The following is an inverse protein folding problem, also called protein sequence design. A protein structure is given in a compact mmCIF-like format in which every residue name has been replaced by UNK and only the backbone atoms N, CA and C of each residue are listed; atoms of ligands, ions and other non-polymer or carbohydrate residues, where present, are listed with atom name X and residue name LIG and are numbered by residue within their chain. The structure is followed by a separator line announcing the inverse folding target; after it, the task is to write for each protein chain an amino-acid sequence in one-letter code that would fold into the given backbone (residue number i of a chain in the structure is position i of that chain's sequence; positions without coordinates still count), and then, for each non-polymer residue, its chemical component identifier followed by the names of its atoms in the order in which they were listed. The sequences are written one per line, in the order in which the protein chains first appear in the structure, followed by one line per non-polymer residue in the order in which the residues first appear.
data_IF_394510652882
#
_entry.id   IF_394510652882
#
_cell.length_a   1.000
_cell.length_b   1.000
_cell.length_c   1.000
_cell.angle_alpha   90.00
_cell.angle_beta   90.00
_cell.angle_gamma   90.00
#
_symmetry.space_group_name_H-M   'P 1'
#
loop_
_entity.id
_entity.type
_entity.pdbx_description
1 polymer ?
#
# COMPACT_ATOMS: atom_id res chain seq x y z
N UNK A 1 -0.29 13.11 -23.30
CA UNK A 1 0.05 13.25 -21.84
C UNK A 1 -0.60 12.19 -21.21
N UNK A 2 0.98 11.78 -20.50
CA UNK A 2 0.82 10.46 -19.92
C UNK A 2 0.24 10.71 -18.62
N UNK A 3 -1.16 10.16 -18.18
CA UNK A 3 -1.86 10.13 -16.91
C UNK A 3 -0.59 9.84 -15.66
N UNK A 4 0.18 10.77 -14.80
CA UNK A 4 0.61 10.40 -13.82
C UNK A 4 0.12 9.28 -12.99
N UNK A 5 0.57 8.18 -12.69
CA UNK A 5 0.21 7.54 -11.68
C UNK A 5 -0.09 7.81 -10.14
N UNK A 6 -1.00 7.43 -9.69
CA UNK A 6 -1.59 8.12 -8.49
C UNK A 6 -1.04 6.96 -7.32
N UNK A 7 -0.32 7.22 -6.61
CA UNK A 7 0.18 6.22 -5.58
C UNK A 7 -0.16 6.81 -4.01
N UNK A 8 -0.13 5.83 -3.62
CA UNK A 8 -0.34 5.46 -1.98
C UNK A 8 -1.48 6.37 -1.20
N UNK A 9 -2.20 6.18 -0.10
CA UNK A 9 -3.03 7.06 0.59
C UNK A 9 -2.40 7.56 1.85
N UNK A 10 -3.13 9.01 1.59
CA UNK A 10 -2.26 10.00 2.86
C UNK A 10 -3.57 10.17 4.18
N UNK A 11 -3.43 10.39 5.27
CA UNK A 11 -3.80 10.87 6.28
C UNK A 11 -3.26 12.32 6.07
N UNK A 12 -3.57 13.80 6.33
CA UNK A 12 -3.59 14.43 7.20
C UNK A 12 -4.23 14.97 8.18
N UNK A 13 -3.44 15.24 9.31
CA UNK A 13 -3.97 15.78 10.37
C UNK A 13 -3.45 16.68 11.24
N UNK A 14 -4.23 18.23 10.70
CA UNK A 14 -3.67 19.86 11.50
C UNK A 14 -5.25 20.30 11.78
N UNK A 15 -4.94 20.93 12.16
CA UNK A 15 -6.09 21.30 13.56
C UNK A 15 -6.51 23.10 12.53
N UNK A 16 -5.83 23.75 11.30
CA UNK A 16 -6.00 24.58 10.64
C UNK A 16 -6.23 23.83 9.30
N UNK A 17 -7.50 24.57 9.31
CA UNK A 17 -8.66 23.73 7.83
C UNK A 17 -7.86 24.66 6.02
N UNK A 18 -7.29 25.93 6.91
CA UNK A 18 -6.27 26.29 5.32
C UNK A 18 -5.35 25.42 4.94
N UNK A 19 -4.71 24.93 5.78
CA UNK A 19 -3.43 23.92 5.58
C UNK A 19 -4.10 22.42 5.16
N UNK A 20 -4.86 22.24 6.06
CA UNK A 20 -5.49 20.83 5.36
C UNK A 20 -5.80 20.92 3.79
N UNK A 21 -6.65 22.53 3.26
CA UNK A 21 -7.24 22.73 2.37
C UNK A 21 -6.01 22.97 0.99
N UNK A 22 -5.06 23.42 1.61
CA UNK A 22 -3.67 23.44 0.30
C UNK A 22 -3.35 21.84 0.30
N UNK A 23 -2.93 21.43 1.30
CA UNK A 23 -2.20 20.09 1.01
C UNK A 23 -3.11 19.27 0.32
N UNK A 24 -4.77 19.06 0.71
CA UNK A 24 -5.01 18.42 -0.13
C UNK A 24 -5.63 18.68 -1.43
N UNK A 25 -5.40 20.27 -1.89
CA UNK A 25 -5.63 20.43 -3.22
C UNK A 25 -4.51 19.91 -3.95
N UNK A 26 -3.03 19.96 -3.14
CA UNK A 26 -1.64 20.32 -3.82
C UNK A 26 -1.31 18.95 -4.19
N UNK A 27 -1.91 17.48 -2.98
CA UNK A 27 -1.98 16.40 -3.22
C UNK A 27 -2.48 15.21 -3.81
N UNK A 28 -3.79 16.22 -4.20
CA UNK A 28 -4.70 14.93 -4.98
C UNK A 28 -4.88 14.33 -6.58
N UNK A 29 -4.24 14.92 -7.21
CA UNK A 29 -3.68 14.52 -8.25
C UNK A 29 -2.73 13.50 -8.56
N UNK A 30 -1.50 13.36 -7.62
CA UNK A 30 -0.67 12.39 -7.18
C UNK A 30 -0.76 11.09 -6.24
N UNK A 31 -1.57 11.14 -5.96
CA UNK A 31 -2.12 9.85 -5.02
C UNK A 31 -3.36 9.40 -5.01
N UNK A 32 -3.56 8.04 -4.46
CA UNK A 32 -4.84 7.22 -5.04
C UNK A 32 -6.24 7.64 -4.14
N UNK A 33 -5.44 7.91 -2.51
CA UNK A 33 -6.62 8.43 -2.06
C UNK A 33 -5.86 9.44 -0.48
N UNK A 34 -6.91 10.30 -0.40
CA UNK A 34 -6.52 11.60 0.43
C UNK A 34 -7.54 11.56 1.75
N UNK A 35 -7.69 11.95 3.07
CA UNK A 35 -8.29 12.31 4.12
C UNK A 35 -7.36 13.39 5.15
N UNK A 36 -8.58 14.11 5.39
CA UNK A 36 -7.92 14.92 6.06
C UNK A 36 -8.91 14.68 7.71
N UNK A 37 -8.61 15.12 8.94
CA UNK A 37 -8.81 15.35 9.82
C UNK A 37 -8.38 16.81 10.93
N UNK A 38 -8.83 17.40 11.57
CA UNK A 38 -8.75 18.32 11.93
C UNK A 38 -8.90 18.74 13.76
N UNK A 39 -8.88 16.89 14.02
CA UNK A 39 -8.55 16.87 15.29
C UNK A 39 -7.72 15.41 16.24
N UNK A 40 -6.75 14.71 16.41
CA UNK A 40 -6.04 13.82 16.90
C UNK A 40 -6.41 13.14 17.20
N UNK A 41 -7.33 13.22 17.77
CA UNK A 41 -8.28 11.72 18.72
C UNK A 41 -8.50 11.20 17.53
N UNK A 42 -9.61 11.02 16.29
CA UNK A 42 -9.44 10.05 14.86
C UNK A 42 -8.79 9.21 14.54
N UNK A 43 -7.40 10.11 14.70
CA UNK A 43 -6.04 9.39 14.15
C UNK A 43 -6.82 8.07 14.26
N UNK A 44 -6.52 6.72 14.75
CA UNK A 44 -6.20 5.62 14.96
C UNK A 44 -7.58 5.39 14.25
N UNK A 45 -9.04 5.46 14.51
CA UNK A 45 -9.65 4.85 13.95
C UNK A 45 -10.07 5.28 12.01
N UNK A 46 -8.94 6.28 11.91
CA UNK A 46 -8.58 6.44 10.23
C UNK A 46 -7.74 5.51 10.03
N UNK A 47 -6.82 5.09 10.96
CA UNK A 47 -6.05 4.01 10.63
C UNK A 47 -6.44 2.86 10.49
N UNK A 48 -7.26 2.45 11.10
CA UNK A 48 -8.37 1.32 10.72
C UNK A 48 -9.33 1.42 9.70
N UNK A 49 -9.56 2.61 9.57
CA UNK A 49 -11.05 2.20 8.73
C UNK A 49 -10.37 2.47 6.81
N UNK A 50 -9.54 3.60 7.52
CA UNK A 50 -8.69 4.57 5.59
C UNK A 50 -7.44 3.40 5.28
N UNK A 51 -6.82 3.09 6.58
CA UNK A 51 -5.24 2.44 6.58
C UNK A 51 -4.29 3.23 5.57
N UNK A 52 -4.01 4.31 5.54
CA UNK A 52 -2.93 5.63 5.44
C UNK A 52 -1.31 4.60 5.27
N UNK A 53 -1.03 5.28 3.98
CA UNK A 53 0.22 4.70 3.78
C UNK A 53 0.97 5.69 4.28
N UNK A 54 0.65 6.76 4.38
CA UNK A 54 1.94 7.97 5.01
C UNK A 54 0.27 9.09 6.19
N UNK A 55 1.00 9.22 7.24
CA UNK A 55 0.23 10.32 8.05
C UNK A 55 1.07 11.37 8.11
N UNK A 56 0.02 12.65 7.51
CA UNK A 56 1.16 13.92 7.86
C UNK A 56 0.74 14.43 8.92
N UNK A 57 1.05 14.22 9.88
CA UNK A 57 1.21 15.19 11.22
C UNK A 57 1.21 16.39 11.89
N UNK A 58 0.23 17.71 11.92
CA UNK A 58 0.51 18.85 12.61
C UNK A 58 1.74 18.86 14.11
N UNK A 59 2.49 18.98 14.32
CA UNK A 59 3.70 19.05 15.46
C UNK A 59 3.08 20.05 16.38
N UNK A 60 1.86 20.67 16.52
CA UNK A 60 1.21 21.99 16.92
C UNK A 60 -0.09 21.72 17.15
N UNK A 61 -0.74 21.57 18.07
CA UNK A 61 -2.49 21.65 18.19
C UNK A 61 -2.72 22.41 18.85
N UNK A 62 -4.30 23.05 19.02
CA UNK A 62 -4.98 24.06 19.81
C UNK A 62 -4.32 23.94 21.55
N UNK A 63 -4.05 22.62 21.62
CA UNK A 63 -3.53 22.38 23.35
C UNK A 63 -2.06 22.84 23.52
N UNK A 64 -1.48 23.24 22.63
CA UNK A 64 0.00 23.45 22.96
C UNK A 64 0.64 23.74 21.24
N UNK A 65 0.35 25.02 21.31
CA UNK A 65 0.81 25.85 20.51
C UNK A 65 2.33 26.02 20.00
N UNK A 66 3.41 26.02 20.79
CA UNK A 66 4.51 26.53 21.16
C UNK A 66 5.30 25.06 21.24
N UNK A 67 5.10 24.13 21.74
CA UNK A 67 5.93 23.41 22.56
C UNK A 67 6.11 21.70 21.21
N UNK A 68 5.10 21.76 20.86
CA UNK A 68 5.11 20.48 19.70
C UNK A 68 4.54 19.18 20.73
N UNK A 69 4.75 18.91 22.15
CA UNK A 69 4.75 17.72 22.98
C UNK A 69 3.54 17.25 22.36
N UNK A 70 2.33 17.62 22.14
CA UNK A 70 1.26 17.15 21.21
C UNK A 70 1.56 16.17 20.03
N UNK A 71 2.24 16.63 19.44
CA UNK A 71 2.51 16.01 18.16
C UNK A 71 3.19 14.91 18.59
N UNK A 72 4.42 14.79 19.67
CA UNK A 72 4.93 13.80 19.61
C UNK A 72 4.04 12.35 20.65
N UNK A 73 3.61 12.79 21.03
CA UNK A 73 2.55 12.09 21.69
C UNK A 73 1.50 11.33 21.06
N UNK A 74 1.36 11.89 19.87
CA UNK A 74 0.53 11.14 18.99
C UNK A 74 1.45 10.53 17.97
N UNK A 75 2.61 10.69 17.75
CA UNK A 75 3.43 9.94 17.02
C UNK A 75 3.63 8.84 18.20
N UNK A 76 4.11 8.65 18.91
CA UNK A 76 4.04 7.60 20.13
C UNK A 76 2.55 6.94 19.87
N UNK A 77 1.71 7.30 19.95
CA UNK A 77 0.46 6.30 20.07
C UNK A 77 -0.09 5.79 18.66
N UNK A 78 0.39 6.63 17.49
CA UNK A 78 0.85 6.19 16.37
C UNK A 78 1.50 4.53 16.19
N UNK A 79 2.36 5.27 16.46
CA UNK A 79 3.54 3.66 15.93
C UNK A 79 3.12 2.83 17.50
N UNK A 80 2.53 2.67 18.47
CA UNK A 80 2.20 1.99 19.49
C UNK A 80 1.28 0.79 18.75
N UNK A 81 -0.08 1.86 17.62
CA UNK A 81 -0.78 1.31 17.13
C UNK A 81 -0.59 -0.01 16.45
N UNK A 82 0.57 0.82 15.47
CA UNK A 82 0.86 0.15 13.90
C UNK A 82 2.35 0.43 14.13
N UNK A 83 3.97 -0.43 14.58
CA UNK A 83 4.99 0.05 14.57
C UNK A 83 5.34 0.63 13.29
N UNK A 84 5.04 0.20 11.75
CA UNK A 84 5.19 0.44 10.69
C UNK A 84 4.78 1.61 9.87
N UNK A 85 4.21 2.22 10.88
CA UNK A 85 3.37 3.44 10.06
C UNK A 85 4.50 4.76 9.97
N UNK A 86 4.02 5.31 8.35
CA UNK A 86 5.00 5.87 8.06
C UNK A 86 4.55 7.60 8.24
N UNK A 87 5.34 8.55 9.57
CA UNK A 87 4.47 9.42 9.75
C UNK A 87 5.48 10.53 9.03
N UNK A 88 5.49 11.71 8.65
CA UNK A 88 5.73 12.96 8.78
C UNK A 88 5.15 14.14 9.01
N UNK A 89 6.10 14.61 10.08
CA UNK A 89 5.50 16.26 10.70
C UNK A 89 5.11 17.57 9.58
N UNK A 90 4.64 17.62 9.98
CA UNK A 90 4.45 19.08 9.20
C UNK A 90 4.84 20.36 10.89
N UNK A 91 4.92 21.24 10.24
CA UNK A 91 5.79 22.09 11.38
C UNK A 91 6.07 23.75 10.83
N UNK A 92 5.59 24.96 11.65
CA UNK A 92 6.08 26.25 11.26
C UNK A 92 6.96 26.52 11.74
N UNK A 93 7.51 25.72 12.54
CA UNK A 93 8.86 26.19 13.46
C UNK A 93 10.06 24.86 13.46
N UNK A 94 10.86 25.20 11.94
CA UNK A 94 12.15 24.63 11.96
C UNK A 94 13.27 24.76 12.95
N UNK A 95 12.99 23.86 14.36
CA UNK A 95 14.53 24.19 15.14
C UNK A 95 15.12 22.74 14.80
N UNK A 96 15.97 22.80 14.80
CA UNK A 96 17.32 21.49 14.30
C UNK A 96 16.72 20.75 15.67
N UNK A 97 16.77 21.54 17.06
CA UNK A 97 16.75 19.90 17.85
C UNK A 97 15.38 19.40 17.97
N UNK A 98 14.09 20.07 17.58
CA UNK A 98 13.10 19.76 17.53
C UNK A 98 12.75 18.51 16.21
N UNK A 99 13.82 18.89 15.22
CA UNK A 99 13.94 17.94 14.18
C UNK A 99 14.60 16.77 14.13
N UNK A 100 15.74 16.85 15.00
CA UNK A 100 16.60 15.24 15.81
C UNK A 100 15.41 14.99 16.49
N UNK A 101 14.59 15.34 16.86
CA UNK A 101 14.13 14.49 18.17
C UNK A 101 12.80 13.97 17.42
N UNK A 102 12.46 14.73 16.56
CA UNK A 102 10.69 14.00 15.88
C UNK A 102 11.33 12.31 15.00
N UNK A 103 12.37 12.66 14.78
CA UNK A 103 13.58 11.56 13.73
C UNK A 103 13.98 10.38 14.94
N UNK A 104 14.32 10.87 15.98
CA UNK A 104 14.83 9.59 17.21
C UNK A 104 13.31 9.39 17.65
N UNK A 105 12.56 9.99 17.46
CA UNK A 105 11.07 9.50 18.21
C UNK A 105 10.37 8.70 17.35
N UNK A 106 11.28 8.57 15.83
CA UNK A 106 10.66 7.66 14.77
C UNK A 106 9.65 8.38 13.63
N UNK A 107 9.53 9.32 13.68
CA UNK A 107 8.88 10.18 12.81
C UNK A 107 9.56 10.10 11.95
N UNK A 108 9.41 9.67 10.12
CA UNK A 108 10.35 9.79 8.93
C UNK A 108 11.43 10.99 8.32
N UNK A 109 10.46 12.32 8.64
CA UNK A 109 10.83 13.23 8.53
C UNK A 109 9.76 14.47 8.66
N UNK A 110 9.98 15.65 8.06
CA UNK A 110 9.57 16.67 8.91
C UNK A 110 9.20 17.81 7.10
N UNK A 111 8.06 18.72 7.19
CA UNK A 111 7.87 19.77 6.14
C UNK A 111 7.56 20.74 6.67
N UNK A 112 8.59 22.01 6.60
CA UNK A 112 8.14 23.13 6.83
C UNK A 112 7.05 23.33 6.35
N UNK A 113 6.33 24.55 6.98
CA UNK A 113 5.16 26.03 6.76
C UNK A 113 5.87 27.05 6.89
N UNK A 114 5.86 27.96 5.79
CA UNK A 114 5.37 27.30 4.13
C UNK A 114 6.36 26.37 3.11
N UNK A 115 5.63 25.55 3.12
CA UNK A 115 6.41 24.19 1.96
C UNK A 115 6.52 24.63 0.67
N UNK A 116 7.95 24.03 0.29
CA UNK A 116 8.44 24.09 -1.42
C UNK A 116 7.74 23.49 -2.13
N UNK A 117 6.59 23.16 -3.42
CA UNK A 117 5.59 22.06 -3.59
C UNK A 117 6.46 20.86 -4.33
N UNK A 118 8.29 21.31 -4.96
CA UNK A 118 8.63 20.22 -5.69
C UNK A 118 9.15 19.17 -3.76
N UNK A 119 9.84 20.11 -3.15
CA UNK A 119 10.24 19.16 -2.11
C UNK A 119 9.27 18.02 -1.20
N UNK A 120 8.13 18.94 -0.80
CA UNK A 120 7.02 18.23 -0.74
C UNK A 120 6.42 16.81 -1.35
N UNK A 121 6.54 17.85 -2.86
CA UNK A 121 5.87 15.83 -3.41
C UNK A 121 7.12 14.99 -3.34
N UNK A 122 7.84 15.59 -3.47
CA UNK A 122 9.33 14.39 -3.47
C UNK A 122 9.27 13.81 -2.22
N UNK A 123 9.27 14.64 -1.11
CA UNK A 123 9.21 13.95 0.22
C UNK A 123 7.85 13.05 0.65
N UNK A 124 6.85 13.36 0.35
CA UNK A 124 5.77 12.37 0.08
C UNK A 124 5.66 11.68 -0.69
N UNK A 125 6.67 11.15 -2.00
CA UNK A 125 6.95 9.85 -2.93
C UNK A 125 7.15 9.01 -1.97
N UNK A 126 8.83 9.51 -1.22
CA UNK A 126 9.33 9.05 -0.74
C UNK A 126 8.98 7.89 0.59
N UNK A 127 8.28 8.81 1.01
CA UNK A 127 7.38 8.34 2.05
C UNK A 127 6.58 7.14 1.83
N UNK A 128 5.44 6.98 0.81
CA UNK A 128 4.84 6.23 0.33
C UNK A 128 5.58 4.93 0.05
N UNK A 129 6.92 5.04 -0.96
CA UNK A 129 7.85 3.82 -1.06
C UNK A 129 8.00 3.46 0.02
N UNK A 130 8.92 3.90 0.80
CA UNK A 130 9.38 3.52 2.04
C UNK A 130 8.26 2.74 3.20
N UNK A 131 6.95 3.22 3.02
CA UNK A 131 5.60 2.41 3.55
C UNK A 131 5.34 1.43 2.90
N UNK A 132 5.72 0.74 1.90
CA UNK A 132 5.25 -0.27 0.56
C UNK A 132 6.72 -1.00 1.18
N UNK A 133 7.90 -0.64 1.22
CA UNK A 133 8.94 -1.46 1.53
C UNK A 133 8.57 -2.08 3.43
N UNK A 134 8.55 -1.54 4.46
CA UNK A 134 8.09 -1.87 5.26
C UNK A 134 6.83 -2.58 5.50
N UNK A 135 6.12 -2.74 5.05
CA UNK A 135 5.05 -3.62 4.35
C UNK A 135 5.10 -5.19 3.80
N UNK A 136 5.99 -4.83 3.15
CA UNK A 136 7.21 -6.24 2.14
C UNK A 136 7.59 -6.90 3.60
N UNK A 137 8.20 -6.24 4.55
CA UNK A 137 8.90 -7.35 5.81
C UNK A 137 8.20 -7.50 6.49
N UNK A 138 6.80 -7.36 6.40
CA UNK A 138 5.86 -7.88 7.01
C UNK A 138 5.43 -9.21 6.14
N UNK A 139 5.66 -9.70 4.85
CA UNK A 139 5.58 -10.60 4.52
C UNK A 139 6.40 -11.82 4.89
N UNK A 140 5.62 -13.22 4.60
CA UNK A 140 6.63 -14.26 4.68
C UNK A 140 7.76 -14.66 4.29
N UNK A 141 8.30 -13.45 3.33
CA UNK A 141 9.18 -13.37 2.89
C UNK A 141 10.33 -12.51 3.60
N UNK A 142 11.08 -14.18 3.89
CA UNK A 142 11.91 -13.83 5.45
C UNK A 142 13.42 -13.81 4.02
N UNK A 143 14.35 -13.06 4.48
CA UNK A 143 15.40 -13.06 3.60
C UNK A 143 16.13 -11.72 3.89
N UNK A 144 18.25 -11.67 4.05
CA UNK A 144 18.19 -10.48 4.38
C UNK A 144 20.03 -10.30 3.14
N UNK A 145 19.83 -11.96 2.44
CA UNK A 145 20.71 -12.20 1.72
C UNK A 145 20.82 -10.98 0.55
N UNK A 146 22.04 -10.82 -0.37
CA UNK A 146 22.10 -9.72 -1.50
C UNK A 146 20.70 -10.07 -2.11
N UNK A 147 21.12 -11.08 -2.78
CA UNK A 147 19.83 -11.64 -3.40
C UNK A 147 18.45 -11.30 -3.41
N UNK A 148 18.21 -12.00 -1.95
CA UNK A 148 16.05 -11.24 -1.81
C UNK A 148 16.64 -10.10 -1.50
N UNK A 149 17.29 -8.72 -1.29
CA UNK A 149 17.48 -7.90 -1.32
C UNK A 149 16.84 -7.11 -2.92
N UNK A 150 17.54 -7.59 -3.54
CA UNK A 150 17.41 -7.11 -4.98
C UNK A 150 16.34 -8.02 -5.83
N UNK A 151 15.54 -9.62 -4.90
CA UNK A 151 14.26 -9.17 -5.45
C UNK A 151 13.01 -8.80 -4.71
N UNK A 152 13.19 -8.15 -3.33
CA UNK A 152 12.69 -7.31 -2.61
C UNK A 152 12.50 -5.76 -3.13
N UNK A 153 13.42 -5.60 -3.86
CA UNK A 153 13.70 -4.33 -4.78
C UNK A 153 12.49 -4.43 -6.00
N UNK A 154 13.09 -5.30 -6.39
CA UNK A 154 12.08 -5.86 -7.72
C UNK A 154 10.20 -5.69 -8.00
N UNK A 155 10.25 -6.13 -6.62
CA UNK A 155 8.79 -6.46 -6.32
C UNK A 155 8.39 -4.87 -6.29
N UNK A 156 8.93 -4.32 -5.41
CA UNK A 156 8.51 -2.55 -5.20
C UNK A 156 8.48 -2.18 -6.07
N UNK A 157 9.09 -2.03 -7.20
CA UNK A 157 9.16 -1.58 -8.81
C UNK A 157 7.87 -1.96 -9.32
N UNK A 158 7.86 -3.32 -9.64
CA UNK A 158 7.08 -3.88 -10.38
C UNK A 158 5.10 -4.07 -10.31
N UNK A 159 5.55 -3.85 -8.58
CA UNK A 159 3.93 -4.31 -7.69
C UNK A 159 3.08 -2.68 -8.06
N UNK A 160 3.91 -1.77 -8.29
CA UNK A 160 3.40 -0.63 -8.44
C UNK A 160 2.73 -0.40 -10.28
N UNK A 161 3.05 -1.61 -10.90
CA UNK A 161 2.36 -1.33 -12.55
C UNK A 161 1.66 -2.17 -12.48
N UNK A 162 0.71 -2.22 -13.50
CA UNK A 162 -0.20 -3.23 -14.57
C UNK A 162 -0.09 -4.63 -15.42
N UNK A 163 1.41 -4.52 -15.13
CA UNK A 163 2.65 -5.71 -16.11
C UNK A 163 2.06 -6.69 -15.38
N UNK A 164 2.13 -7.62 -16.46
CA UNK A 164 2.23 -9.04 -16.32
C UNK A 164 3.93 -9.11 -15.31
N UNK A 165 3.50 -9.90 -14.45
CA UNK A 165 4.62 -10.90 -14.08
C UNK A 165 4.87 -12.23 -13.58
N UNK A 166 6.05 -12.56 -14.23
CA UNK A 166 6.59 -13.96 -14.19
C UNK A 166 7.53 -14.29 -13.33
N UNK A 167 7.11 -15.16 -12.29
CA UNK A 167 7.53 -15.49 -10.99
C UNK A 167 8.02 -17.14 -11.38
N UNK A 168 9.80 -17.08 -11.55
CA UNK A 168 10.33 -18.38 -11.75
C UNK A 168 11.40 -19.03 -10.58
N UNK A 169 11.35 -20.15 -10.62
CA UNK A 169 12.42 -20.72 -9.33
C UNK A 169 12.06 -22.24 -9.28
N UNK A 170 12.21 -23.27 -8.64
CA UNK A 170 12.84 -24.37 -8.03
C UNK A 170 11.47 -24.38 -7.61
N UNK A 171 10.42 -25.77 -7.62
CA UNK A 171 9.96 -26.30 -6.48
C UNK A 171 10.12 -26.10 -5.36
N UNK A 172 9.25 -25.56 -3.74
CA UNK A 172 9.47 -25.13 -2.81
C UNK A 172 9.95 -23.77 -2.53
N UNK A 173 10.57 -22.70 -3.55
CA UNK A 173 11.24 -21.87 -3.25
C UNK A 173 10.25 -20.72 -2.98
N UNK A 174 8.97 -21.27 -2.93
CA UNK A 174 8.58 -19.24 -2.61
C UNK A 174 7.70 -18.88 -2.93
N UNK A 175 7.06 -19.51 -4.22
CA UNK A 175 6.85 -18.13 -5.42
C UNK A 175 5.28 -17.79 -5.16
N UNK A 176 4.34 -17.97 -4.32
CA UNK A 176 3.28 -18.39 -3.30
C UNK A 176 3.53 -17.04 -2.97
N UNK A 177 4.54 -17.04 -1.84
CA UNK A 177 4.91 -15.89 -1.15
C UNK A 177 5.25 -14.76 -1.72
N UNK A 178 6.11 -14.77 -2.99
CA UNK A 178 6.75 -14.14 -3.97
C UNK A 178 5.19 -12.95 -4.71
N UNK A 179 4.03 -14.04 -5.11
CA UNK A 179 2.77 -13.23 -5.53
C UNK A 179 2.22 -12.83 -4.65
N UNK A 180 1.59 -13.61 -3.35
CA UNK A 180 1.00 -12.61 -2.86
C UNK A 180 1.31 -11.53 -1.81
N UNK A 181 2.81 -11.24 -1.69
CA UNK A 181 4.28 -10.35 -1.43
C UNK A 181 3.70 -9.38 -2.80
N UNK A 182 3.44 -9.48 -3.53
CA UNK A 182 3.63 -8.51 -4.66
C UNK A 182 1.92 -8.19 -4.65
N UNK A 183 0.85 -9.02 -4.60
CA UNK A 183 0.15 -8.38 -4.60
C UNK A 183 -0.54 -7.88 -3.29
N UNK A 184 0.08 -7.53 -2.48
CA UNK A 184 -0.27 -6.74 -1.03
C UNK A 184 0.42 -5.13 -1.24
N UNK A 185 1.80 -5.46 -1.86
CA UNK A 185 2.22 -4.41 -2.41
C UNK A 185 1.29 -3.46 -3.76
N UNK A 186 1.00 -3.59 -4.56
CA UNK A 186 0.15 -3.37 -5.68
C UNK A 186 -1.29 -2.41 -4.92
N UNK A 187 -1.46 -1.82 -5.73
CA UNK A 187 -2.63 -0.85 -5.73
C UNK A 187 -3.95 -1.64 -5.55
N UNK A 188 -4.09 -2.82 -5.78
CA UNK A 188 -4.87 -4.15 -6.11
C UNK A 188 -4.85 -4.84 -4.21
N UNK A 189 -4.33 -4.41 -3.39
CA UNK A 189 -3.97 -4.82 -2.35
C UNK A 189 -5.40 -5.53 -1.29
N UNK A 190 -6.15 -4.82 -1.96
CA UNK A 190 -7.95 -5.10 -1.40
C UNK A 190 -8.71 -5.44 -1.75
N UNK A 191 -7.70 -5.97 -3.03
CA UNK A 191 -8.93 -6.19 -4.13
C UNK A 191 -8.87 -8.10 -3.88
N UNK A 192 -9.57 -8.77 -4.71
CA UNK A 192 -9.33 -9.91 -4.55
C UNK A 192 -8.36 -10.57 -5.01
N UNK A 193 -7.48 -11.65 -4.44
CA UNK A 193 -6.51 -12.54 -4.53
C UNK A 193 -6.62 -13.79 -5.37
N UNK A 194 -6.65 -14.15 -6.28
CA UNK A 194 -7.32 -15.22 -6.98
C UNK A 194 -5.69 -16.28 -7.17
N UNK A 195 -5.81 -17.17 -6.30
CA UNK A 195 -4.73 -18.57 -6.34
C UNK A 195 -5.64 -19.14 -7.58
N UNK A 196 -4.54 -20.51 -8.54
CA UNK A 196 -5.26 -21.10 -9.29
C UNK A 196 -3.83 -21.61 -9.51
N UNK A 197 -3.96 -22.89 -8.63
CA UNK A 197 -3.03 -23.93 -8.99
C UNK A 197 -3.48 -24.70 -10.43
N UNK A 198 -2.31 -24.57 -11.32
CA UNK A 198 -3.32 -25.52 -12.83
C UNK A 198 -2.91 -26.62 -12.79
N UNK A 199 -2.35 -27.02 -12.15
CA UNK A 199 -1.51 -28.69 -12.12
C UNK A 199 -2.62 -29.36 -11.73
N UNK A 200 -3.57 -28.83 -10.33
CA UNK A 200 -4.67 -29.54 -9.90
C UNK A 200 -5.61 -29.91 -10.18
N UNK A 201 -5.97 -28.77 -11.08
CA UNK A 201 -7.25 -28.45 -12.18
C UNK A 201 -7.26 -30.14 -12.92
N UNK A 202 -7.99 -30.84 -13.33
CA UNK A 202 -8.70 -31.87 -13.98
C UNK A 202 -8.61 -31.11 -15.49
N UNK A 203 -8.74 -31.86 -16.43
CA UNK A 203 -8.32 -31.37 -18.00
C UNK A 203 -9.86 -31.30 -18.45
N UNK A 204 -10.85 -31.82 -17.69
CA UNK A 204 -12.37 -31.83 -18.46
C UNK A 204 -13.03 -30.94 -17.47
N UNK A 205 -12.48 -30.12 -16.26
CA UNK A 205 -12.60 -28.91 -15.53
C UNK A 205 -12.58 -27.70 -15.94
N UNK A 206 -11.16 -27.84 -16.47
CA UNK A 206 -10.38 -26.87 -17.05
C UNK A 206 -11.27 -25.53 -17.32
N UNK A 207 -11.66 -25.60 -18.70
CA UNK A 207 -13.14 -24.16 -19.10
C UNK A 207 -13.71 -24.10 -18.10
N UNK A 208 -14.34 -24.51 -17.13
CA UNK A 208 -15.15 -24.48 -16.48
C UNK A 208 -15.33 -23.63 -15.19
N UNK A 209 -13.71 -24.42 -14.79
CA UNK A 209 -13.40 -23.41 -13.73
C UNK A 209 -12.70 -22.38 -13.90
N UNK A 210 -11.78 -21.73 -14.81
CA UNK A 210 -11.05 -20.62 -15.25
C UNK A 210 -12.28 -19.63 -15.56
N UNK A 211 -12.98 -19.79 -16.36
CA UNK A 211 -14.51 -19.19 -17.55
C UNK A 211 -15.84 -19.16 -16.69
N UNK A 212 -16.07 -20.17 -16.13
CA UNK A 212 -17.02 -20.53 -15.29
C UNK A 212 -18.48 -21.05 -16.65
N UNK A 213 -19.79 -21.48 -16.35
CA UNK A 213 -20.72 -21.54 -17.12
C UNK A 213 -22.10 -21.25 -17.09
N UNK A 214 -22.85 -20.77 -18.00
CA UNK A 214 -24.30 -20.68 -17.26
C UNK A 214 -24.97 -21.64 -17.42
N UNK A 215 -26.56 -21.44 -16.24
CA UNK A 215 -26.89 -22.60 -16.26
C UNK A 215 -27.68 -23.22 -17.94
N UNK A 216 -27.62 -24.61 -17.95
CA UNK A 216 -27.83 -25.67 -18.81
C UNK A 216 -26.80 -25.66 -20.11
N UNK A 217 -25.27 -24.72 -19.38
CA UNK A 217 -24.28 -24.93 -20.87
C UNK A 217 -24.12 -26.44 -20.85
N UNK A 218 -23.89 -27.95 -19.68
CA UNK A 218 -24.30 -29.33 -19.69
C UNK A 218 -24.91 -29.93 -19.30
N UNK A 219 -25.47 -30.86 -18.90
CA UNK A 219 -26.53 -31.62 -18.50
C UNK A 219 -26.52 -31.78 -17.25
N UNK A 220 -25.54 -31.44 -16.35
CA UNK A 220 -25.33 -31.57 -14.98
C UNK A 220 -25.61 -29.69 -14.68
N UNK A 221 -25.67 -28.89 -15.38
CA UNK A 221 -25.53 -27.32 -14.94
C UNK A 221 -26.71 -26.81 -15.00
N UNK A 222 -26.96 -26.95 -13.42
CA UNK A 222 -28.38 -26.57 -12.77
C UNK A 222 -28.56 -25.00 -12.26
N UNK A 223 -26.82 -24.54 -12.44
CA UNK A 223 -26.93 -23.65 -11.61
C UNK A 223 -25.74 -22.73 -12.39
N UNK A 224 -25.42 -21.43 -12.92
CA UNK A 224 -24.75 -20.41 -13.36
C UNK A 224 -23.41 -21.07 -12.14
N UNK A 225 -22.39 -20.70 -13.17
CA UNK A 225 -20.78 -21.11 -12.03
C UNK A 225 -20.06 -19.58 -12.56
N UNK A 226 -19.72 -18.10 -11.46
CA UNK A 226 -18.76 -17.73 -12.21
C UNK A 226 -17.61 -18.22 -12.31
N UNK A 227 -17.04 -17.90 -13.37
CA UNK A 227 -15.28 -18.56 -13.68
C UNK A 227 -14.70 -17.53 -12.52
N UNK A 228 -12.85 -18.27 -12.61
CA UNK A 228 -12.08 -17.97 -11.66
C UNK A 228 -11.83 -16.90 -12.00
N UNK A 229 -11.14 -16.41 -13.42
CA UNK A 229 -11.25 -15.16 -13.98
C UNK A 229 -12.07 -13.98 -13.80
N UNK A 230 -13.15 -14.15 -13.55
CA UNK A 230 -14.47 -13.66 -13.31
C UNK A 230 -14.12 -12.81 -11.78
N UNK A 231 -13.97 -13.36 -10.98
CA UNK A 231 -13.84 -13.63 -9.90
C UNK A 231 -12.66 -12.59 -9.35
N UNK A 232 -11.75 -12.57 -10.16
CA UNK A 232 -10.08 -11.85 -10.44
C UNK A 232 -10.67 -10.39 -10.94
N UNK A 233 -11.33 -9.96 -11.02
CA UNK A 233 -11.56 -8.53 -11.76
C UNK A 233 -11.23 -7.57 -10.45
N UNK A 234 -10.91 -6.44 -11.30
CA UNK A 234 -10.04 -5.28 -10.26
C UNK A 234 -9.13 -6.00 -9.37
N UNK A 235 -8.94 -7.22 -8.87
CA UNK A 235 -7.60 -8.05 -8.61
C UNK A 235 -6.61 -8.44 -9.35
N UNK A 236 -6.00 -9.57 -8.58
CA UNK A 236 -4.67 -10.12 -9.02
C UNK A 236 -5.10 -11.45 -9.00
N UNK A 237 -5.13 -12.41 -10.60
CA UNK A 237 -4.91 -13.50 -10.68
C UNK A 237 -4.01 -14.10 -10.53
N UNK A 238 -3.30 -15.28 -9.94
CA UNK A 238 -2.04 -15.95 -9.75
C UNK A 238 -2.16 -17.22 -10.04
N UNK A 239 -1.73 -17.58 -11.52
CA UNK A 239 -1.73 -19.12 -12.07
C UNK A 239 -0.49 -19.57 -11.97
N UNK A 240 -0.31 -20.84 -10.83
CA UNK A 240 0.58 -21.41 -10.56
C UNK A 240 0.83 -22.44 -11.20
N UNK A 241 1.88 -23.07 -11.40
CA UNK A 241 2.48 -24.14 -12.76
C UNK A 241 1.68 -24.10 -13.96
N UNK A 242 2.09 -22.55 -14.68
CA UNK A 242 1.53 -22.60 -16.14
C UNK A 242 1.78 -23.38 -16.78
N UNK A 243 3.81 -23.62 -16.35
CA UNK A 243 4.40 -24.61 -17.49
C UNK A 243 3.53 -25.78 -17.94
N UNK A 244 2.69 -26.48 -16.87
CA UNK A 244 2.34 -27.71 -17.12
C UNK A 244 1.19 -28.15 -17.91
N UNK A 245 0.45 -26.73 -18.58
CA UNK A 245 -0.57 -26.32 -19.63
C UNK A 245 0.12 -27.19 -20.78
N UNK A 246 -0.61 -28.80 -21.38
CA UNK A 246 -0.92 -29.40 -22.22
C UNK A 246 -1.70 -28.03 -23.09
N UNK A 247 -0.68 -27.71 -24.57
CA UNK A 247 -0.90 -27.20 -25.26
C UNK A 247 -1.79 -27.69 -25.85
N UNK A 248 -2.61 -27.75 -26.74
CA UNK A 248 -2.97 -28.44 -28.16
C UNK A 248 -2.31 -28.59 -28.82
#
# INVERSE_FOLDING_TARGET
MMAMEKKGKILIVDDNEDVLLSLNMLLKPYVEGIRVINTPERIIGMMDSFMPDVIMLDMNFHRDAISGEEGYEWLEKILAHNPKSVVLFITAYVDTEKAVRAIKAGAIDFIPKPWDRNKLLDTVKSAVELSRERNLDSSDLIGECPAMKEVKAQMVRVAATDANVLITGENGTGKDVVAHALHQLSDRARKPFVNIDLGCIPENLFESELFGYEKGAFTDARNAKEGRIETADGGTLFLDEIGNLNLP
#
